data_IF_437008994947
#
_entry.id   IF_437008994947
#
_cell.length_a   1.000
_cell.length_b   1.000
_cell.length_c   1.000
_cell.angle_alpha   90.00
_cell.angle_beta   90.00
_cell.angle_gamma   90.00
#
_symmetry.space_group_name_H-M   'P 1'
#
loop_
_entity.id
_entity.type
_entity.pdbx_description
1 polymer ?
#
# COMPACT_ATOMS: atom_id res chain seq x y z
N UNK A 1 21.20 29.17 1.76
CA UNK A 1 20.73 27.68 1.70
C UNK A 1 20.28 27.24 0.86
N UNK A 2 20.27 26.35 0.20
CA UNK A 2 20.21 25.72 -1.23
C UNK A 2 18.98 24.57 -0.19
N UNK A 3 18.11 24.41 -0.73
CA UNK A 3 16.88 23.68 -0.81
C UNK A 3 16.51 22.69 -2.21
N UNK A 4 16.45 21.11 -1.92
CA UNK A 4 15.91 20.29 -2.99
C UNK A 4 15.76 19.46 -2.77
N UNK A 5 14.99 18.99 -3.70
CA UNK A 5 14.80 17.34 -3.37
C UNK A 5 15.34 16.50 -4.03
N UNK A 6 16.18 15.07 -3.87
CA UNK A 6 17.00 14.32 -3.81
C UNK A 6 16.46 13.16 -4.68
N UNK A 7 16.46 12.15 -5.45
CA UNK A 7 15.60 10.96 -5.43
C UNK A 7 15.99 9.88 -4.58
N UNK A 8 15.38 9.26 -3.92
CA UNK A 8 14.99 8.03 -2.63
C UNK A 8 14.68 7.18 -3.41
N UNK A 9 15.81 5.78 -4.06
CA UNK A 9 15.59 4.57 -4.10
C UNK A 9 15.14 3.34 -3.28
N UNK A 10 14.73 3.76 -1.58
CA UNK A 10 14.82 2.86 -0.72
C UNK A 10 13.01 2.70 -0.91
N UNK A 11 12.80 1.51 -0.82
CA UNK A 11 11.72 0.53 -0.98
C UNK A 11 10.31 1.22 0.10
N UNK A 12 9.57 1.26 -0.48
CA UNK A 12 8.07 1.49 0.04
C UNK A 12 7.38 0.66 1.49
N UNK A 13 7.44 1.51 2.60
CA UNK A 13 6.72 0.56 3.63
C UNK A 13 6.03 -0.48 3.38
N UNK A 14 5.09 -0.15 2.25
CA UNK A 14 3.68 -0.57 1.72
C UNK A 14 2.78 0.09 2.73
N UNK A 15 2.41 1.00 3.21
CA UNK A 15 1.46 1.55 3.79
C UNK A 15 0.08 1.48 3.21
N UNK A 16 -0.97 0.75 3.80
CA UNK A 16 -2.06 0.77 3.06
C UNK A 16 -3.15 0.78 3.83
N UNK A 17 -4.46 1.13 3.99
CA UNK A 17 -6.08 0.29 4.33
C UNK A 17 -5.68 -0.94 4.63
N UNK A 18 -5.33 -1.69 5.68
CA UNK A 18 -5.73 -3.01 5.25
C UNK A 18 -7.29 -3.80 5.95
N UNK A 19 -7.64 -4.62 5.09
CA UNK A 19 -8.97 -5.37 5.53
C UNK A 19 -8.98 -6.77 6.45
N UNK A 20 -9.90 -6.84 7.27
CA UNK A 20 -10.07 -7.65 8.15
C UNK A 20 -10.36 -8.85 7.52
N UNK A 21 -9.23 -9.79 6.24
CA UNK A 21 -10.28 -11.26 6.14
C UNK A 21 -11.02 -12.10 6.98
N UNK A 22 -10.83 -11.71 8.45
CA UNK A 22 -12.15 -12.39 9.41
C UNK A 22 -13.15 -11.91 9.38
N UNK A 23 -13.77 -10.90 8.57
CA UNK A 23 -15.48 -9.97 8.57
C UNK A 23 -15.61 -10.96 7.65
N UNK A 24 -16.70 -11.39 7.56
CA UNK A 24 -17.62 -11.99 6.20
C UNK A 24 -17.36 -11.24 4.87
N UNK A 25 -18.14 -9.92 5.55
CA UNK A 25 -18.37 -8.65 4.36
C UNK A 25 -17.12 -8.62 3.46
N UNK A 26 -15.62 -9.01 4.22
CA UNK A 26 -14.64 -9.04 3.22
C UNK A 26 -14.35 -9.93 2.54
N UNK A 27 -15.25 -11.54 2.18
CA UNK A 27 -14.37 -12.62 1.79
C UNK A 27 -14.56 -12.55 0.22
N UNK A 28 -15.85 -11.95 -0.41
CA UNK A 28 -15.71 -11.54 -1.74
C UNK A 28 -14.77 -10.34 -2.10
N UNK A 29 -13.80 -10.42 -3.76
CA UNK A 29 -12.78 -10.19 -3.81
C UNK A 29 -13.57 -8.39 -4.33
N UNK A 30 -14.76 -8.68 -5.22
CA UNK A 30 -15.13 -7.96 -5.65
C UNK A 30 -15.70 -6.81 -4.81
N UNK A 31 -15.98 -6.96 -3.53
CA UNK A 31 -16.10 -6.08 -2.43
C UNK A 31 -15.03 -5.19 -2.15
N UNK A 32 -13.99 -5.80 -1.69
CA UNK A 32 -12.87 -5.21 -1.41
C UNK A 32 -12.12 -4.52 -2.84
N UNK A 33 -12.03 -4.90 -3.86
CA UNK A 33 -11.94 -4.42 -5.21
C UNK A 33 -12.50 -2.98 -5.28
N UNK A 34 -13.89 -3.02 -4.71
CA UNK A 34 -14.86 -2.10 -5.27
C UNK A 34 -14.76 -0.78 -4.06
N UNK A 35 -14.36 -1.04 -2.66
CA UNK A 35 -13.83 -0.26 -1.59
C UNK A 35 -12.21 0.84 -2.12
N UNK A 36 -11.42 -0.02 -2.67
CA UNK A 36 -9.97 0.05 -3.65
C UNK A 36 -10.47 1.32 -4.63
N UNK A 37 -11.37 1.09 -5.18
CA UNK A 37 -11.94 2.67 -5.79
C UNK A 37 -12.49 3.74 -5.74
N UNK A 38 -12.95 3.51 -3.99
CA UNK A 38 -13.37 4.75 -3.59
C UNK A 38 -12.25 5.20 -2.88
N UNK A 39 -10.68 5.19 -2.75
CA UNK A 39 -9.91 5.93 -1.91
C UNK A 39 -9.14 6.89 -2.93
N UNK A 40 -9.39 7.96 -3.50
CA UNK A 40 -9.11 8.91 -4.35
C UNK A 40 -8.13 9.64 -3.73
N UNK A 41 -6.32 9.11 -4.39
CA UNK A 41 -5.00 8.92 -4.10
C UNK A 41 -4.73 10.44 -4.34
N UNK A 42 -5.14 10.78 -5.97
CA UNK A 42 -4.66 11.69 -6.80
C UNK A 42 -5.10 13.28 -5.88
N UNK A 43 -6.36 13.45 -5.69
CA UNK A 43 -7.02 14.20 -4.89
C UNK A 43 -6.53 14.40 -3.62
N UNK A 44 -6.27 13.96 -2.78
CA UNK A 44 -5.11 13.42 -1.64
C UNK A 44 -3.96 13.97 -1.71
N UNK A 45 -3.35 13.38 -2.68
CA UNK A 45 -1.89 13.76 -2.94
C UNK A 45 -1.64 15.54 -3.45
N UNK A 46 -2.43 15.69 -4.29
CA UNK A 46 -2.98 17.20 -4.72
C UNK A 46 -3.28 17.95 -3.36
N UNK A 47 -4.11 17.94 -2.90
CA UNK A 47 -4.74 18.81 -2.13
C UNK A 47 -4.25 18.71 -0.51
N UNK A 48 -3.73 17.96 -0.07
CA UNK A 48 -3.10 17.43 1.25
C UNK A 48 -1.90 17.32 1.33
N UNK A 49 -1.17 16.71 0.08
CA UNK A 49 0.39 16.51 0.13
C UNK A 49 1.09 17.34 -0.62
N UNK A 50 0.45 18.46 -1.51
CA UNK A 50 1.17 19.40 -2.41
C UNK A 50 1.74 18.63 -3.49
N UNK A 51 1.44 17.90 -3.69
CA UNK A 51 1.59 16.49 -4.71
C UNK A 51 3.37 16.51 -4.14
N UNK A 52 3.44 15.65 -2.96
CA UNK A 52 5.25 15.44 -2.93
C UNK A 52 4.98 13.69 -2.40
N UNK A 53 4.22 13.37 -2.38
CA UNK A 53 3.75 11.74 -2.72
C UNK A 53 4.16 10.81 -3.95
N UNK A 54 4.24 10.05 -3.86
CA UNK A 54 4.16 8.61 -4.75
C UNK A 54 2.76 7.83 -4.65
N UNK A 55 2.23 7.15 -5.54
CA UNK A 55 1.47 5.85 -4.89
C UNK A 55 2.54 4.91 -5.18
N UNK A 56 1.71 4.03 -3.67
CA UNK A 56 2.18 2.29 -3.69
C UNK A 56 1.25 1.65 -4.54
N UNK A 57 1.39 1.08 -5.19
CA UNK A 57 1.31 -0.31 -6.31
C UNK A 57 1.53 -1.80 -6.07
N UNK A 58 2.73 -1.94 -5.12
CA UNK A 58 3.12 -2.75 -5.44
C UNK A 58 3.99 -3.42 -3.78
N UNK A 59 3.89 -4.29 -2.71
CA UNK A 59 4.33 -4.55 -1.27
C UNK A 59 6.14 -4.47 -1.49
N UNK A 60 6.20 -4.45 -2.95
CA UNK A 60 7.74 -4.40 -3.49
C UNK A 60 7.82 -3.06 -3.93
N UNK A 61 6.75 -2.24 -3.77
CA UNK A 61 7.42 -0.81 -4.55
C UNK A 61 8.59 0.39 -4.60
N UNK A 62 8.92 0.74 -5.48
CA UNK A 62 9.87 1.23 -5.81
C UNK A 62 11.57 -0.07 -5.70
N UNK A 63 11.34 -0.80 -6.11
CA UNK A 63 12.30 -1.79 -6.41
C UNK A 63 12.07 -2.66 -7.33
N UNK A 64 12.85 -3.34 -8.48
CA UNK A 64 13.08 -4.33 -9.05
C UNK A 64 12.48 -5.17 -8.78
N UNK A 65 12.22 -6.37 -7.89
CA UNK A 65 11.25 -6.91 -7.10
C UNK A 65 9.63 -6.92 -7.53
N UNK A 66 8.85 -5.79 -7.91
CA UNK A 66 7.29 -5.43 -7.91
C UNK A 66 7.50 -6.12 -9.24
N UNK A 67 6.22 -6.70 -9.19
CA UNK A 67 5.62 -6.99 -10.59
C UNK A 67 4.72 -5.98 -11.32
N UNK A 68 5.29 -6.74 -12.86
CA UNK A 68 4.81 -5.54 -14.09
C UNK A 68 3.82 -6.32 -14.69
N UNK A 69 3.30 -5.46 -15.50
CA UNK A 69 2.62 -6.46 -16.63
C UNK A 69 2.10 -7.30 -16.69
N UNK A 70 1.64 -8.42 -17.52
CA UNK A 70 1.41 -9.82 -17.28
C UNK A 70 2.18 -10.74 -16.99
N UNK A 71 2.39 -11.85 -16.40
CA UNK A 71 3.14 -12.55 -15.84
C UNK A 71 4.45 -13.45 -16.70
N UNK A 72 5.36 -13.74 -16.99
CA UNK A 72 6.55 -13.69 -17.38
C UNK A 72 6.71 -15.38 -17.35
N UNK A 73 7.73 -15.54 -18.45
CA UNK A 73 7.27 -16.96 -18.67
C UNK A 73 7.79 -17.91 -16.72
N UNK A 74 8.53 -17.25 -16.56
CA UNK A 74 9.10 -17.80 -15.21
C UNK A 74 8.36 -17.41 -14.09
N UNK A 75 7.64 -16.26 -14.31
CA UNK A 75 6.33 -16.06 -13.28
C UNK A 75 5.46 -17.65 -13.54
N UNK A 76 5.00 -17.52 -14.44
CA UNK A 76 4.12 -18.57 -15.10
C UNK A 76 4.45 -19.75 -14.72
N UNK A 77 5.87 -20.28 -14.73
CA UNK A 77 6.31 -21.76 -14.39
C UNK A 77 5.85 -22.09 -12.92
N UNK A 78 6.15 -20.93 -11.96
CA UNK A 78 5.76 -20.98 -10.61
C UNK A 78 4.39 -21.01 -10.15
N UNK A 79 3.44 -20.29 -11.04
CA UNK A 79 1.93 -19.86 -10.74
C UNK A 79 1.02 -20.99 -11.10
N UNK A 80 1.52 -21.33 -12.32
CA UNK A 80 0.84 -22.90 -13.32
C UNK A 80 0.40 -24.16 -12.18
N UNK A 81 1.26 -24.42 -11.48
CA UNK A 81 1.12 -25.73 -10.32
C UNK A 81 0.38 -25.37 -9.48
N UNK A 82 -0.13 -23.79 -9.25
CA UNK A 82 -1.36 -23.38 -8.17
C UNK A 82 -2.52 -22.69 -9.03
N UNK A 83 -2.76 -23.05 -10.27
CA UNK A 83 -3.64 -22.94 -11.16
C UNK A 83 -5.03 -22.35 -10.27
N UNK A 84 -5.25 -23.53 -9.67
CA UNK A 84 -6.82 -23.62 -8.95
C UNK A 84 -7.17 -23.45 -7.81
N UNK A 85 -5.79 -22.65 -6.82
CA UNK A 85 -5.84 -22.19 -5.67
C UNK A 85 -5.48 -20.48 -6.06
N UNK A 86 -5.10 -19.59 -7.59
CA UNK A 86 -4.62 -18.32 -7.32
C UNK A 86 -6.02 -17.85 -7.89
N UNK A 87 -6.70 -16.37 -7.18
CA UNK A 87 -7.52 -15.35 -7.68
C UNK A 87 -7.24 -15.04 -9.25
N UNK A 88 -8.36 -15.03 -9.47
CA UNK A 88 -8.98 -15.33 -11.27
C UNK A 88 -7.81 -14.19 -11.85
N UNK A 89 -7.48 -14.07 -13.12
CA UNK A 89 -6.70 -13.27 -13.75
C UNK A 89 -5.20 -13.75 -13.44
N UNK A 90 -4.62 -13.78 -12.26
CA UNK A 90 -3.20 -13.87 -12.07
C UNK A 90 -2.45 -14.52 -13.03
N UNK A 91 -2.57 -15.74 -14.36
CA UNK A 91 -2.28 -16.38 -15.03
C UNK A 91 -2.27 -15.62 -16.41
N UNK A 92 -3.07 -14.51 -16.32
CA UNK A 92 -3.13 -13.67 -17.56
C UNK A 92 -2.65 -12.08 -17.90
N UNK A 93 -3.30 -11.54 -16.63
CA UNK A 93 -4.01 -10.52 -16.97
C UNK A 93 -2.57 -9.52 -16.16
N UNK A 94 -2.54 -8.29 -16.36
CA UNK A 94 -1.44 -7.22 -15.71
C UNK A 94 -1.83 -7.51 -13.79
N UNK A 95 -0.30 -7.05 -13.61
CA UNK A 95 -0.15 -7.19 -12.60
C UNK A 95 -1.12 -6.09 -11.93
N UNK A 96 -1.74 -6.01 -10.53
CA UNK A 96 -2.79 -5.17 -10.48
C UNK A 96 -2.19 -3.81 -9.57
N UNK A 97 -2.88 -2.99 -10.22
CA UNK A 97 -2.27 -1.07 -10.24
C UNK A 97 -3.49 -0.60 -9.53
N UNK A 98 -3.26 0.18 -8.26
CA UNK A 98 -4.03 0.69 -7.54
C UNK A 98 -5.04 1.69 -8.53
N UNK A 99 -6.36 1.73 -8.42
CA UNK A 99 -6.83 2.45 -9.16
C UNK A 99 -6.55 3.89 -9.52
N UNK A 100 -6.77 4.82 -10.57
CA UNK A 100 -6.15 5.91 -10.40
C UNK A 100 -7.82 6.75 -10.38
N UNK A 101 -7.84 8.18 -9.98
CA UNK A 101 -9.22 8.78 -9.69
C UNK A 101 -8.40 10.54 -10.11
N UNK A 102 -9.52 11.09 -10.63
CA UNK A 102 -9.71 12.67 -10.84
C UNK A 102 -9.32 12.78 -9.38
N UNK A 103 -8.97 14.77 -9.69
CA UNK A 103 -8.56 15.79 -9.03
C UNK A 103 -9.58 16.29 -7.91
N UNK A 104 -10.91 15.55 -7.99
CA UNK A 104 -12.14 15.65 -7.14
C UNK A 104 -12.14 15.07 -5.89
N UNK A 105 -12.72 15.48 -4.83
CA UNK A 105 -12.50 14.48 -3.53
C UNK A 105 -13.52 13.08 -4.17
N UNK A 106 -14.35 12.86 -4.72
CA UNK A 106 -15.15 11.57 -5.38
C UNK A 106 -14.75 12.19 -6.89
N UNK A 107 -14.35 10.91 -7.43
CA UNK A 107 -14.45 10.40 -9.04
C UNK A 107 -16.09 9.16 -8.80
N UNK A 108 -16.57 9.90 -10.01
CA UNK A 108 -17.82 9.44 -10.23
C UNK A 108 -17.10 8.31 -11.43
N UNK A 109 -16.16 8.57 -11.93
CA UNK A 109 -16.32 7.07 -12.80
C UNK A 109 -15.61 5.58 -12.04
N UNK A 110 -14.90 6.04 -10.83
CA UNK A 110 -14.42 4.93 -9.59
C UNK A 110 -15.89 4.98 -9.15
N UNK A 111 -16.86 6.06 -8.68
CA UNK A 111 -17.85 5.64 -7.87
C UNK A 111 -18.92 4.13 -8.58
N UNK A 112 -18.91 4.70 -10.14
CA UNK A 112 -19.51 3.68 -11.03
C UNK A 112 -18.99 2.44 -10.70
N UNK A 113 -17.83 2.36 -10.93
CA UNK A 113 -17.44 0.74 -10.73
C UNK A 113 -17.33 0.07 -9.62
N UNK A 114 -17.28 0.58 -8.40
CA UNK A 114 -17.16 0.76 -7.07
C UNK A 114 -18.86 0.33 -6.66
N UNK A 115 -19.84 1.09 -7.58
CA UNK A 115 -21.49 0.48 -7.43
C UNK A 115 -21.54 -0.77 -8.24
N UNK A 116 -21.21 -1.16 -9.30
CA UNK A 116 -21.27 -2.38 -10.40
C UNK A 116 -20.80 -3.66 -9.50
N UNK A 117 -19.18 -3.26 -9.01
CA UNK A 117 -19.00 -4.40 -8.55
C UNK A 117 -19.60 -4.82 -6.90
N UNK A 118 -19.78 -3.90 -6.18
CA UNK A 118 -20.78 -3.85 -5.29
C UNK A 118 -22.26 -4.81 -5.38
N UNK A 119 -22.90 -4.02 -6.58
CA UNK A 119 -24.14 -4.67 -7.09
C UNK A 119 -24.11 -6.16 -7.28
N UNK A 120 -23.04 -6.25 -8.17
CA UNK A 120 -22.63 -8.01 -8.44
C UNK A 120 -22.37 -8.87 -7.33
N UNK A 121 -21.54 -8.36 -5.83
CA UNK A 121 -21.16 -9.02 -4.85
C UNK A 121 -22.33 -9.36 -4.26
N UNK A 122 -23.39 -8.71 -4.48
CA UNK A 122 -25.03 -8.96 -3.83
C UNK A 122 -25.53 -8.27 -2.85
N UNK A 123 -24.26 -6.82 -2.89
CA UNK A 123 -24.80 -5.89 -1.73
C UNK A 123 -25.68 -5.12 -2.18
N UNK A 124 -26.89 -4.99 -2.42
CA UNK A 124 -28.09 -4.01 -3.13
C UNK A 124 -28.11 -2.45 -2.23
N UNK A 125 -28.50 -1.61 -2.62
CA UNK A 125 -28.79 -0.17 -2.48
C UNK A 125 -30.12 -0.61 -2.40
N UNK A 126 -30.44 -0.37 -0.66
CA UNK A 126 -32.04 0.22 -0.38
C UNK A 126 -32.75 1.14 -0.57
N UNK A 127 -33.93 1.12 -0.08
CA UNK A 127 -34.85 2.68 -0.72
C UNK A 127 -33.73 3.85 0.39
N UNK A 128 -33.62 3.83 1.41
CA UNK A 128 -32.40 4.49 2.29
C UNK A 128 -31.23 4.61 2.23
N UNK A 129 -31.04 3.95 0.62
CA UNK A 129 -29.67 4.19 0.12
C UNK A 129 -28.28 3.54 0.38
N UNK A 130 -28.61 2.90 1.19
CA UNK A 130 -27.98 2.11 1.95
C UNK A 130 -27.19 0.27 1.52
N UNK A 131 -26.84 -0.14 1.47
CA UNK A 131 -26.38 -0.83 0.80
C UNK A 131 -26.21 -2.45 1.81
N UNK A 132 -27.11 -3.50 1.24
CA UNK A 132 -27.86 -4.75 2.42
C UNK A 132 -27.46 -5.80 1.38
N UNK A 133 -27.11 -7.04 2.24
CA UNK A 133 -27.14 -8.60 1.30
C UNK A 133 -28.45 -9.09 1.63
N UNK A 134 -28.61 -10.20 0.90
CA UNK A 134 -29.41 -10.84 0.73
C UNK A 134 -30.13 -11.40 2.27
N UNK A 135 -29.78 -10.73 3.28
CA UNK A 135 -30.11 -11.26 4.48
C UNK A 135 -30.84 -9.96 4.69
N UNK A 136 -30.46 -8.98 4.52
CA UNK A 136 -31.19 -7.72 4.98
C UNK A 136 -29.90 -6.94 5.83
N UNK A 137 -28.78 -7.46 6.02
CA UNK A 137 -27.72 -7.11 7.03
C UNK A 137 -26.90 -5.93 6.54
N UNK A 138 -26.44 -4.79 6.68
CA UNK A 138 -25.70 -3.40 6.30
C UNK A 138 -24.41 -3.99 5.79
N UNK A 139 -23.54 -3.00 4.58
CA UNK A 139 -22.20 -2.96 4.18
C UNK A 139 -22.17 -2.24 5.22
N UNK A 140 -21.72 -2.76 6.40
CA UNK A 140 -21.15 -1.50 7.72
C UNK A 140 -19.67 -1.44 7.70
N UNK A 141 -19.09 -0.41 7.60
CA UNK A 141 -17.32 -0.49 7.67
C UNK A 141 -16.85 0.33 9.04
N UNK A 142 -16.10 -0.49 9.74
CA UNK A 142 -15.67 0.45 10.40
C UNK A 142 -13.97 1.00 10.38
N UNK A 143 -13.49 2.23 10.04
CA UNK A 143 -12.01 2.18 10.53
C UNK A 143 -11.70 2.73 11.35
N UNK A 144 -10.67 2.00 12.15
CA UNK A 144 -10.11 2.89 13.41
C UNK A 144 -8.91 3.28 13.25
N UNK A 145 -8.30 4.45 14.15
CA UNK A 145 -7.18 5.13 13.94
C UNK A 145 -6.87 5.91 15.25
N UNK A 146 -5.57 5.76 15.63
CA UNK A 146 -5.21 6.63 16.75
C UNK A 146 -4.67 8.17 16.27
N UNK A 147 -4.05 8.28 14.89
CA UNK A 147 -3.74 9.20 14.98
C UNK A 147 -4.49 10.72 14.05
N UNK A 148 -4.44 11.66 14.83
CA UNK A 148 -5.39 12.70 14.35
C UNK A 148 -4.67 13.09 12.72
N UNK A 149 -3.66 12.95 12.74
CA UNK A 149 -2.81 13.03 11.42
C UNK A 149 -3.37 12.54 9.88
N UNK A 150 -4.07 11.67 10.34
CA UNK A 150 -5.20 10.86 9.44
C UNK A 150 -6.22 11.16 9.11
N UNK A 151 -6.91 11.87 9.94
CA UNK A 151 -8.39 12.59 9.81
C UNK A 151 -8.50 13.10 8.60
N UNK A 152 -7.75 13.57 8.15
CA UNK A 152 -7.68 14.57 6.62
C UNK A 152 -7.80 13.51 5.88
N UNK A 153 -7.32 12.49 5.54
CA UNK A 153 -7.21 11.64 4.61
C UNK A 153 -8.43 10.26 4.49
N UNK A 154 -8.91 9.97 5.61
CA UNK A 154 -9.59 8.89 6.33
C UNK A 154 -11.27 9.73 5.81
N UNK A 155 -11.36 10.55 6.59
CA UNK A 155 -12.03 11.57 6.29
C UNK A 155 -13.94 11.24 5.15
N UNK A 156 -12.47 11.60 3.89
CA UNK A 156 -12.75 11.93 2.43
C UNK A 156 -12.81 10.40 2.14
N UNK A 157 -12.11 9.23 2.34
CA UNK A 157 -12.28 7.91 2.24
C UNK A 157 -14.08 7.95 3.14
N UNK A 158 -14.02 8.17 3.91
CA UNK A 158 -15.11 7.57 4.80
C UNK A 158 -16.65 8.31 3.70
N UNK A 159 -16.52 9.57 3.64
CA UNK A 159 -17.28 9.96 2.40
C UNK A 159 -17.90 9.31 1.06
N UNK A 160 -16.59 9.02 0.78
CA UNK A 160 -16.90 8.12 -0.47
C UNK A 160 -17.04 7.13 -0.66
N UNK A 161 -16.98 6.46 0.68
CA UNK A 161 -17.96 4.97 0.83
C UNK A 161 -19.47 5.49 1.06
N UNK A 162 -19.53 6.18 1.74
CA UNK A 162 -21.17 6.45 2.14
C UNK A 162 -21.94 7.06 0.56
N UNK A 163 -21.09 7.63 -0.07
CA UNK A 163 -21.39 7.88 -1.17
C UNK A 163 -21.64 6.71 -2.77
N UNK A 164 -21.53 5.66 -2.07
CA UNK A 164 -21.10 4.07 -2.66
C UNK A 164 -22.41 3.38 -1.95
N UNK A 165 -22.94 3.95 -0.90
CA UNK A 165 -23.91 3.49 -0.01
C UNK A 165 -23.63 2.72 0.97
N UNK A 166 -22.35 2.62 1.01
CA UNK A 166 -21.61 1.74 2.62
C UNK A 166 -21.79 2.60 4.37
N UNK A 167 -22.06 1.83 4.55
CA UNK A 167 -22.33 2.48 5.66
C UNK A 167 -21.31 2.47 6.96
N UNK A 168 -20.28 3.43 6.29
CA UNK A 168 -18.95 4.09 6.56
C UNK A 168 -18.58 4.58 8.01
N UNK A 169 -18.10 4.20 8.62
CA UNK A 169 -18.00 4.62 10.24
C UNK A 169 -16.79 5.10 10.30
N UNK A 170 -16.09 6.43 10.96
CA UNK A 170 -14.47 6.76 11.28
C UNK A 170 -14.84 6.87 12.82
N UNK A 171 -13.74 5.76 13.44
CA UNK A 171 -13.55 5.45 14.58
C UNK A 171 -12.15 6.36 15.07
N UNK A 172 -12.34 7.47 15.64
CA UNK A 172 -10.80 7.81 16.07
C UNK A 172 -10.71 7.88 17.69
N UNK A 173 -9.56 6.77 17.93
CA UNK A 173 -9.97 6.10 19.15
C UNK A 173 -8.28 6.24 20.17
N UNK A 174 -7.81 6.36 21.42
CA UNK A 174 -7.14 6.03 21.88
C UNK A 174 -5.74 5.35 21.80
N UNK A 175 -4.86 5.59 22.04
CA UNK A 175 -3.59 4.58 21.58
C UNK A 175 -3.86 3.01 22.30
N UNK A 176 -4.11 3.20 23.80
CA UNK A 176 -4.07 1.84 24.38
C UNK A 176 -5.61 1.10 24.03
N UNK A 177 -6.70 1.53 23.25
CA UNK A 177 -8.15 0.99 22.89
C UNK A 177 -7.70 0.43 21.32
N UNK A 178 -6.72 1.31 20.45
CA UNK A 178 -6.29 0.72 19.22
C UNK A 178 -5.30 -0.12 19.46
N UNK A 179 -4.27 -0.46 20.15
CA UNK A 179 -3.26 -1.73 20.11
C UNK A 179 -4.37 -2.61 20.84
N UNK A 180 -5.44 -2.57 21.69
CA UNK A 180 -5.55 -3.58 22.49
C UNK A 180 -6.54 -4.21 20.99
N UNK A 181 -7.49 -3.30 20.14
CA UNK A 181 -8.24 -3.65 19.12
C UNK A 181 -7.87 -4.15 18.09
N UNK A 182 -6.75 -3.59 17.64
CA UNK A 182 -6.00 -4.49 16.91
C UNK A 182 -5.55 -5.45 17.41
N UNK A 183 -4.68 -6.08 18.36
CA UNK A 183 -4.36 -7.43 18.61
C UNK A 183 -5.19 -8.35 18.82
N UNK A 184 -6.48 -7.76 19.24
CA UNK A 184 -7.50 -9.03 19.11
C UNK A 184 -8.16 -8.96 17.37
N UNK A 185 -7.58 -8.38 16.65
CA UNK A 185 -8.54 -8.59 15.57
C UNK A 185 -9.89 -7.64 15.47
N UNK A 186 -10.37 -7.09 16.29
CA UNK A 186 -11.13 -6.33 16.25
C UNK A 186 -11.65 -5.17 15.56
N UNK A 187 -11.40 -5.03 14.54
CA UNK A 187 -11.64 -4.00 13.33
C UNK A 187 -11.81 -4.15 11.99
N UNK A 188 -12.51 -3.91 11.39
CA UNK A 188 -13.03 -3.90 9.62
C UNK A 188 -11.86 -3.43 9.05
N UNK A 189 -11.22 -2.11 9.39
CA UNK A 189 -10.89 -1.38 8.24
C UNK A 189 -8.94 -1.01 9.43
N UNK A 190 -8.27 -0.47 9.14
CA UNK A 190 -7.24 0.10 9.88
C UNK A 190 -6.28 0.52 9.26
N UNK A 191 -5.43 1.40 9.50
CA UNK A 191 -3.71 2.14 8.72
C UNK A 191 -2.64 0.83 9.16
N UNK A 192 -2.29 0.24 8.05
CA UNK A 192 -1.36 -0.86 8.28
C UNK A 192 -0.44 -0.38 7.30
N UNK A 193 1.36 -0.98 7.48
CA UNK A 193 2.38 -0.98 6.94
C UNK A 193 2.64 -2.77 6.20
N UNK A 194 3.39 -2.97 5.25
CA UNK A 194 3.65 -4.34 5.09
C UNK A 194 5.22 -3.90 4.30
N UNK A 195 6.71 -3.54 5.58
CA UNK A 195 7.61 -3.20 5.19
C UNK A 195 8.38 -4.79 4.51
N UNK A 196 8.81 -4.42 3.61
CA UNK A 196 9.49 -5.83 2.75
C UNK A 196 11.16 -5.83 3.04
N UNK A 197 11.67 -6.68 2.25
CA UNK A 197 13.22 -6.71 2.19
C UNK A 197 13.26 -6.90 0.75
N UNK A 198 15.03 -6.36 0.10
CA UNK A 198 15.48 -6.54 -1.42
C UNK A 198 16.07 -8.32 -1.37
N UNK A 199 15.99 -8.58 0.35
CA UNK A 199 16.23 -10.04 0.18
C UNK A 199 15.45 -10.64 1.56
N UNK A 200 13.82 -10.69 0.59
CA UNK A 200 12.77 -11.48 1.35
C UNK A 200 13.58 -12.46 2.55
N UNK A 201 12.84 -13.23 3.34
CA UNK A 201 13.27 -14.18 4.15
C UNK A 201 12.42 -14.58 4.83
N UNK A 202 11.98 -15.45 6.04
CA UNK A 202 11.19 -16.73 6.77
C UNK A 202 10.32 -15.22 7.35
N UNK A 203 10.64 -13.97 7.21
CA UNK A 203 9.76 -12.62 7.90
C UNK A 203 8.09 -12.92 6.62
N UNK A 204 8.25 -13.18 5.91
CA UNK A 204 7.17 -12.93 4.76
C UNK A 204 5.80 -14.33 5.49
N UNK A 205 6.39 -15.17 6.19
CA UNK A 205 5.82 -16.10 7.17
C UNK A 205 4.65 -15.61 8.00
N UNK A 206 5.19 -14.06 8.69
CA UNK A 206 4.65 -13.36 9.63
C UNK A 206 3.87 -12.02 8.71
N UNK A 207 3.75 -11.92 8.18
CA UNK A 207 3.32 -11.11 7.14
C UNK A 207 2.03 -12.07 6.64
N UNK A 208 2.19 -13.03 5.55
CA UNK A 208 1.32 -13.39 4.59
C UNK A 208 0.68 -15.04 4.90
N UNK A 209 1.57 -15.69 5.72
CA UNK A 209 1.85 -16.90 5.84
C UNK A 209 -0.01 -17.57 6.74
N UNK A 210 -0.54 -18.39 6.54
CA UNK A 210 -1.86 -18.55 6.54
C UNK A 210 -1.48 -19.60 7.73
N UNK A 211 -0.63 -20.12 8.68
CA UNK A 211 -0.42 -20.57 9.73
C UNK A 211 -0.44 -19.12 10.95
N UNK A 212 0.63 -18.05 10.71
CA UNK A 212 0.52 -17.30 11.44
C UNK A 212 -0.62 -16.14 11.46
N UNK A 213 -2.07 -16.34 10.31
CA UNK A 213 -3.17 -15.17 9.88
C UNK A 213 -3.80 -15.01 11.47
N UNK A 214 -4.06 -16.06 12.76
CA UNK A 214 -4.32 -15.85 13.76
C UNK A 214 -4.01 -15.43 14.79
N UNK A 215 -2.62 -15.48 14.88
CA UNK A 215 -1.36 -15.50 15.91
C UNK A 215 -0.23 -14.12 15.80
N UNK A 216 -0.04 -13.57 14.75
CA UNK A 216 1.31 -12.68 14.27
C UNK A 216 0.13 -11.06 13.75
N UNK A 217 0.24 -10.55 14.73
CA UNK A 217 -0.04 -8.80 14.42
C UNK A 217 0.33 -8.46 13.34
N UNK A 218 1.39 -9.16 12.62
CA UNK A 218 1.75 -8.51 11.12
C UNK A 218 0.55 -9.32 10.64
N UNK A 219 0.38 -10.00 10.52
CA UNK A 219 -0.69 -10.81 9.39
C UNK A 219 -2.05 -9.94 9.47
N UNK A 220 -1.87 -8.74 10.13
CA UNK A 220 -3.60 -8.09 10.63
C UNK A 220 -4.87 -8.20 9.32
N UNK A 221 -4.48 -8.60 8.24
CA UNK A 221 -6.04 -8.80 7.52
C UNK A 221 -6.25 -10.16 7.81
N UNK A 222 -5.44 -11.07 8.28
CA UNK A 222 -5.62 -12.29 8.64
C UNK A 222 -5.74 -13.17 7.27
N UNK A 223 -5.05 -12.98 6.23
CA UNK A 223 -4.71 -13.38 4.70
C UNK A 223 -4.68 -15.23 4.99
N UNK A 224 -5.07 -15.84 4.83
CA UNK A 224 -4.90 -17.54 4.30
C UNK A 224 -4.89 -18.03 2.94
N UNK A 225 -3.76 -18.55 2.50
CA UNK A 225 -3.93 -18.55 1.92
C UNK A 225 -3.30 -19.94 1.00
N UNK A 226 -3.19 -21.31 0.73
CA UNK A 226 -2.15 -22.22 0.20
C UNK A 226 -1.27 -21.68 -1.25
N UNK A 227 -1.59 -21.14 -1.93
CA UNK A 227 -0.78 -20.69 -3.01
C UNK A 227 0.46 -19.53 -2.57
N UNK A 228 -0.13 -18.52 -1.55
CA UNK A 228 0.69 -17.49 -0.83
C UNK A 228 1.98 -18.36 0.06
N UNK A 229 1.55 -19.72 0.85
CA UNK A 229 2.29 -20.14 1.40
C UNK A 229 3.33 -21.11 0.75
N UNK A 230 2.67 -21.43 -0.21
CA UNK A 230 3.49 -22.50 -1.61
C UNK A 230 4.82 -21.37 -2.13
N UNK A 231 4.29 -20.21 -2.63
CA UNK A 231 5.13 -19.00 -3.46
C UNK A 231 5.81 -18.19 -2.15
N UNK A 232 5.79 -18.33 -0.51
CA UNK A 232 6.47 -17.74 -0.14
C UNK A 232 8.12 -19.38 0.19
N UNK A 233 7.32 -20.47 0.29
CA UNK A 233 8.62 -21.41 0.24
C UNK A 233 9.06 -21.18 -1.17
N UNK A 234 8.82 -21.07 -2.44
CA UNK A 234 9.93 -20.98 -3.24
C UNK A 234 10.84 -19.63 -3.16
N UNK A 235 10.04 -18.22 -2.83
CA UNK A 235 11.25 -17.78 -2.46
C UNK A 235 11.94 -17.81 -1.29
N UNK A 236 12.04 -18.51 0.04
CA UNK A 236 13.04 -19.23 0.67
C UNK A 236 13.92 -20.23 0.09
N UNK A 237 13.53 -20.45 -1.47
CA UNK A 237 14.40 -22.04 -1.92
C UNK A 237 15.43 -21.23 -3.00
N UNK A 238 15.25 -19.69 -3.10
CA UNK A 238 16.19 -19.74 -4.30
C UNK A 238 17.59 -19.53 -3.91
N UNK A 239 18.46 -19.57 -4.89
CA UNK A 239 20.01 -19.41 -5.16
C UNK A 239 20.69 -18.41 -5.62
N UNK A 240 19.63 -18.24 -6.76
CA UNK A 240 19.98 -16.52 -7.24
C UNK A 240 19.44 -15.43 -7.77
N UNK A 241 19.85 -14.07 -7.25
CA UNK A 241 19.27 -13.03 -7.90
C UNK A 241 17.80 -13.20 -8.78
N UNK A 242 18.38 -13.58 -9.81
CA UNK A 242 17.74 -13.78 -11.17
C UNK A 242 15.95 -14.90 -10.43
N UNK A 243 16.08 -16.06 -9.88
CA UNK A 243 15.48 -16.16 -9.08
C UNK A 243 14.65 -15.70 -8.05
N UNK A 244 15.50 -15.11 -7.34
CA UNK A 244 14.38 -14.06 -5.87
C UNK A 244 13.92 -13.36 -6.92
N UNK A 245 14.19 -12.91 -7.84
CA UNK A 245 13.26 -11.46 -8.59
C UNK A 245 12.00 -12.35 -9.25
N UNK A 246 12.38 -13.36 -9.21
CA UNK A 246 10.80 -14.23 -10.59
C UNK A 246 10.16 -14.62 -9.73
N UNK A 247 10.11 -15.24 -8.28
CA UNK A 247 9.66 -15.73 -7.33
C UNK A 247 8.88 -14.90 -6.30
N UNK A 248 9.62 -13.53 -6.16
CA UNK A 248 8.98 -12.23 -5.52
C UNK A 248 7.94 -11.65 -6.09
N UNK A 249 8.33 -11.33 -7.73
CA UNK A 249 7.22 -11.15 -8.13
C UNK A 249 6.04 -12.03 -8.77
N UNK A 250 5.94 -13.21 -8.91
CA UNK A 250 5.13 -14.14 -8.89
C UNK A 250 4.17 -13.66 -7.73
N UNK A 251 5.28 -13.82 -6.12
CA UNK A 251 4.55 -13.52 -4.99
C UNK A 251 3.49 -12.42 -5.17
N UNK A 252 4.13 -11.21 -4.82
CA UNK A 252 3.90 -9.99 -5.28
C UNK A 252 2.36 -9.75 -6.11
N UNK A 253 2.73 -10.39 -7.30
CA UNK A 253 1.64 -10.47 -8.30
C UNK A 253 0.01 -11.15 -7.56
N UNK A 254 0.06 -12.28 -6.69
CA UNK A 254 -0.67 -12.97 -5.82
C UNK A 254 -1.30 -12.07 -4.76
N UNK A 255 -0.42 -11.35 -4.43
CA UNK A 255 -0.89 -10.72 -2.69
C UNK A 255 -1.67 -9.55 -3.23
N UNK A 256 -1.16 -9.11 -4.94
CA UNK A 256 -1.96 -7.79 -4.74
C UNK A 256 -3.12 -8.04 -5.82
N UNK A 257 -3.52 -9.24 -5.96
CA UNK A 257 -4.42 -10.01 -6.64
C UNK A 257 -5.66 -10.27 -6.12
N UNK A 258 -5.36 -10.83 -4.31
CA UNK A 258 -6.21 -11.28 -3.39
C UNK A 258 -7.18 -9.20 -2.59
N UNK A 259 -6.43 -8.22 -3.06
CA UNK A 259 -6.91 -7.36 -2.89
C UNK A 259 -7.14 -7.02 -1.49
N UNK A 260 -6.95 -7.59 -0.64
CA UNK A 260 -7.17 -7.56 1.26
C UNK A 260 -6.24 -5.92 1.57
N UNK A 261 -5.89 -5.44 0.65
CA UNK A 261 -5.11 -3.85 1.01
C UNK A 261 -5.50 -2.61 -0.13
N UNK A 262 -5.42 -1.52 0.17
CA UNK A 262 -5.90 -0.51 -0.23
C UNK A 262 -4.69 0.39 -0.13
N UNK A 263 -3.75 0.54 -1.39
CA UNK A 263 -2.32 0.85 -1.41
C UNK A 263 -2.48 2.71 -1.03
N UNK A 264 -1.73 3.13 -0.47
CA UNK A 264 -1.94 4.27 0.18
C UNK A 264 -0.75 5.20 -0.67
N UNK A 265 0.66 5.63 -0.19
CA UNK A 265 1.70 6.30 -0.62
C UNK A 265 2.94 6.82 0.04
N UNK A 266 4.11 6.57 -0.46
CA UNK A 266 5.40 6.62 0.24
C UNK A 266 6.01 8.28 -0.63
N UNK A 267 7.17 8.32 -0.09
CA UNK A 267 8.08 9.27 -0.47
C UNK A 267 9.46 8.86 -0.96
N UNK A 268 9.16 9.24 -2.48
CA UNK A 268 10.07 8.86 -3.24
C UNK A 268 11.35 9.84 -3.75
N UNK A 269 11.14 10.90 -2.42
CA UNK A 269 12.70 11.77 -2.73
C UNK A 269 13.22 12.26 -0.91
N UNK A 270 14.18 12.61 -1.08
CA UNK A 270 15.39 13.28 0.28
C UNK A 270 14.67 14.53 0.00
N UNK A 271 14.03 15.17 1.20
CA UNK A 271 13.83 17.03 1.46
C UNK A 271 15.30 17.14 1.64
N UNK A 272 15.72 17.91 1.33
CA UNK A 272 17.21 18.34 1.64
C UNK A 272 17.04 20.26 2.04
N UNK A 273 17.87 20.77 3.12
CA UNK A 273 18.56 22.23 3.24
C UNK A 273 19.74 22.17 3.68
N UNK A 274 20.78 22.79 2.56
CA UNK A 274 22.13 22.73 3.80
C UNK A 274 22.73 24.17 2.51
N UNK A 275 23.69 24.44 3.68
CA UNK A 275 24.54 25.53 3.07
C UNK A 275 24.84 25.11 1.45
N UNK A 276 25.19 26.54 0.92
CA UNK A 276 25.68 26.10 -0.33
C UNK A 276 27.06 26.24 -0.39
N UNK A 277 27.83 25.42 0.60
CA UNK A 277 29.22 24.72 0.98
C UNK A 277 29.28 23.19 0.84
N UNK A 278 28.10 23.15 0.73
CA UNK A 278 28.52 21.28 0.88
C UNK A 278 27.60 21.34 -0.52
N UNK A 279 28.80 20.12 -1.45
CA UNK A 279 29.01 19.33 -2.74
C UNK A 279 28.66 18.06 -2.20
N UNK A 280 28.15 17.53 -3.58
CA UNK A 280 27.64 15.98 -3.39
C UNK A 280 28.07 15.34 -4.76
N UNK A 281 27.87 14.44 -5.15
CA UNK A 281 27.74 13.88 -6.79
C UNK A 281 26.54 13.52 -6.88
N UNK A 282 26.65 14.40 -8.73
CA UNK A 282 25.93 14.33 -9.20
C UNK A 282 24.61 13.24 -9.09
N UNK A 283 25.24 11.93 -9.35
CA UNK A 283 24.90 10.93 -8.90
C UNK A 283 24.80 9.90 -7.81
N UNK A 284 23.43 10.33 -7.00
CA UNK A 284 23.80 9.69 -5.58
C UNK A 284 23.47 8.41 -5.69
N UNK A 285 23.75 8.19 -4.05
CA UNK A 285 23.87 6.63 -4.47
C UNK A 285 22.13 6.49 -4.20
N UNK A 286 21.93 5.04 -4.54
CA UNK A 286 20.16 4.66 -4.93
C UNK A 286 19.34 4.56 -3.67
N UNK A 287 20.10 3.93 -2.70
CA UNK A 287 19.54 3.82 -1.47
C UNK A 287 19.56 5.08 0.05
N UNK A 288 20.63 5.40 -0.37
CA UNK A 288 20.99 6.70 0.91
C UNK A 288 21.31 7.43 0.05
N UNK A 289 20.79 9.14 0.86
CA UNK A 289 21.10 10.10 0.79
C UNK A 289 23.06 10.29 0.76
N UNK A 290 23.48 9.80 1.51
CA UNK A 290 24.78 9.60 2.29
C UNK A 290 26.09 11.04 2.63
N UNK A 291 24.83 11.58 2.80
CA UNK A 291 25.77 13.33 3.79
C UNK A 291 26.67 12.87 4.56
N UNK A 292 26.73 11.67 4.89
CA UNK A 292 28.07 12.06 5.99
C UNK A 292 29.46 10.81 5.14
N UNK A 293 29.17 10.79 4.04
CA UNK A 293 29.90 9.30 3.68
C UNK A 293 30.67 10.27 2.04
N UNK A 294 29.40 10.89 1.61
CA UNK A 294 29.40 10.99 -0.27
C UNK A 294 29.55 12.88 -0.37
N UNK A 295 29.11 13.29 0.76
CA UNK A 295 29.74 14.94 1.12
C UNK A 295 30.25 15.69 1.60
N UNK A 296 31.06 16.90 0.48
CA UNK A 296 32.27 17.23 0.98
C UNK A 296 31.76 18.84 1.16
N UNK A 297 33.04 19.25 2.13
CA UNK A 297 32.90 20.50 1.50
C UNK A 297 33.89 21.12 0.87
N UNK A 298 33.27 22.54 0.41
CA UNK A 298 33.75 23.39 -0.37
C UNK A 298 34.78 24.50 -0.15
N UNK A 299 35.57 25.14 0.04
CA UNK A 299 36.45 26.14 0.94
C UNK A 299 36.07 27.19 -0.11
N UNK A 300 36.01 27.23 -1.17
CA UNK A 300 35.66 28.63 -2.16
C UNK A 300 34.14 29.03 -2.03
N UNK A 301 33.38 28.12 -2.00
CA UNK A 301 31.89 28.25 -2.12
C UNK A 301 31.57 28.37 -0.19
N UNK A 302 32.72 28.21 0.82
CA UNK A 302 31.98 28.86 2.21
C UNK A 302 32.55 29.89 2.42
N UNK A 303 33.72 30.59 1.66
CA UNK A 303 34.25 31.40 2.05
C UNK A 303 33.46 32.77 1.29
N UNK A 304 32.39 32.79 0.34
CA UNK A 304 31.78 33.24 -0.62
C UNK A 304 30.20 33.62 0.64
N UNK A 305 30.00 32.64 1.07
CA UNK A 305 28.96 32.66 1.75
C UNK A 305 29.32 33.48 3.40
N UNK A 306 30.76 33.60 3.57
CA UNK A 306 31.08 34.45 4.92
C UNK A 306 31.84 35.77 4.53
N UNK A 307 31.97 35.84 3.23
CA UNK A 307 32.10 37.26 2.82
C UNK A 307 30.73 38.19 2.46
N UNK A 308 29.30 37.13 2.57
CA UNK A 308 28.03 37.99 2.11
C UNK A 308 27.61 37.83 3.45
N UNK A 309 28.14 37.66 4.91
CA UNK A 309 27.35 37.81 6.00
C UNK A 309 26.39 36.76 6.40
N UNK A 310 26.63 35.63 5.32
CA UNK A 310 25.46 34.47 5.59
C UNK A 310 26.45 33.39 6.56
N UNK A 311 27.22 33.18 6.64
CA UNK A 311 28.12 32.16 7.56
C UNK A 311 28.85 33.08 8.69
N UNK A 312 29.11 32.78 9.79
CA UNK A 312 29.72 33.64 11.10
C UNK A 312 31.72 32.83 10.90
#
# INVERSE_FOLDING_TARGET
VVKKTLPDGGMATGQSFAMNLRREKFQDVRVREALGYLFNFEWSNESLFYGQYARINSFWENSDLAAVGKPTEGELALLEPLADKLPAGVLTDDAVMAPVSGTRPTDRNNLRLANALLDAAGWIVGDDGLRRNAQGELLQIEIIEDSPTFDRVILPFVENLRAAGVDAIYSRIDPAQYTDRTRNYDFDMITDQFPMSLEPSSGLKQYFGSATADESVFNSPGLKSEAVDALIEKVLAVQSKDELQTAVRALDRVLRAYRFWIPQWYNATHRVAYWDMYEHPQDIAPYDLGYLSYWWYNADKAQKLMDQGVLK
#
